data_IF_560119800956
#
_entry.id   IF_560119800956
#
_cell.length_a   1.000
_cell.length_b   1.000
_cell.length_c   1.000
_cell.angle_alpha   90.00
_cell.angle_beta   90.00
_cell.angle_gamma   90.00
#
_symmetry.space_group_name_H-M   'P 1'
#
loop_
_entity.id
_entity.type
_entity.pdbx_description
1 polymer ?
#
# COMPACT_ATOMS: atom_id res chain seq x y z
N UNK A 1 -17.20 1.95 9.15
CA UNK A 1 -17.21 3.76 9.28
C UNK A 1 -16.23 3.58 10.78
N UNK A 2 -15.75 4.91 11.06
CA UNK A 2 -14.84 5.10 12.47
C UNK A 2 -15.67 6.73 12.39
N UNK A 3 -15.96 6.70 13.54
CA UNK A 3 -16.64 8.08 13.83
C UNK A 3 -15.73 9.00 14.78
N UNK A 4 -15.73 10.15 14.75
CA UNK A 4 -14.93 11.02 15.75
C UNK A 4 -14.37 10.98 17.43
N UNK A 5 -13.03 10.34 16.73
CA UNK A 5 -12.44 10.12 18.42
C UNK A 5 -12.15 8.67 18.37
N UNK A 6 -12.60 7.66 17.26
CA UNK A 6 -12.92 6.53 17.56
C UNK A 6 -11.44 5.41 17.62
N UNK A 7 -10.89 4.93 17.94
CA UNK A 7 -9.53 4.19 18.21
C UNK A 7 -10.10 2.35 17.92
N UNK A 8 -9.72 1.78 16.80
CA UNK A 8 -9.48 0.36 16.49
C UNK A 8 -8.56 0.09 15.61
N UNK A 9 -8.48 -1.48 15.88
CA UNK A 9 -7.38 -2.44 15.54
C UNK A 9 -7.84 -3.56 14.65
N UNK A 10 -7.70 -3.52 13.06
CA UNK A 10 -8.45 -4.89 12.40
C UNK A 10 -6.93 -5.70 12.29
N UNK A 11 -7.29 -6.94 11.79
CA UNK A 11 -6.42 -8.04 11.21
C UNK A 11 -7.56 -8.61 10.43
N UNK A 12 -6.75 -8.27 9.03
CA UNK A 12 -7.82 -9.38 8.05
C UNK A 12 -6.41 -10.53 7.87
N UNK A 13 -7.43 -11.79 7.79
CA UNK A 13 -6.10 -12.90 7.07
C UNK A 13 -6.96 -13.41 5.80
N UNK A 14 -6.28 -13.53 4.79
CA UNK A 14 -6.67 -14.02 3.50
C UNK A 14 -6.42 -15.35 3.90
N UNK A 15 -6.55 -16.93 3.73
CA UNK A 15 -6.02 -18.22 4.02
C UNK A 15 -7.05 -18.84 3.18
N UNK A 16 -6.16 -19.45 2.46
CA UNK A 16 -6.65 -20.54 1.42
C UNK A 16 -5.89 -21.88 2.05
N UNK A 17 -6.98 -22.98 2.30
CA UNK A 17 -6.37 -24.21 2.95
C UNK A 17 -6.45 -25.19 1.55
N UNK A 18 -6.91 -25.49 0.28
CA UNK A 18 -6.98 -26.06 -0.34
C UNK A 18 -6.22 -25.53 -1.93
N UNK A 19 -5.91 -26.56 -2.67
CA UNK A 19 -5.27 -26.36 -3.30
C UNK A 19 -5.84 -26.10 -5.20
N UNK A 20 -6.84 -25.39 -5.36
CA UNK A 20 -7.98 -25.06 -5.72
C UNK A 20 -7.52 -24.13 -6.64
N UNK A 21 -8.00 -23.88 -8.02
CA UNK A 21 -8.14 -22.75 -8.66
C UNK A 21 -9.44 -21.71 -8.36
N UNK A 22 -9.18 -20.38 -7.86
CA UNK A 22 -10.01 -20.06 -7.61
C UNK A 22 -9.63 -18.18 -7.78
N UNK A 23 -11.12 -17.45 -8.11
CA UNK A 23 -10.36 -16.03 -8.31
C UNK A 23 -11.00 -14.82 -6.90
N UNK A 24 -10.20 -14.72 -6.18
CA UNK A 24 -10.78 -13.90 -4.97
C UNK A 24 -11.15 -12.21 -5.32
N UNK A 25 -12.33 -11.54 -4.87
CA UNK A 25 -12.19 -10.10 -4.94
C UNK A 25 -12.55 -9.77 -4.04
N UNK A 26 -12.38 -8.20 -3.65
CA UNK A 26 -12.23 -8.01 -2.51
C UNK A 26 -12.11 -6.00 -2.11
N UNK A 27 -13.43 -5.40 -1.84
CA UNK A 27 -13.61 -3.91 -1.74
C UNK A 27 -13.61 -3.62 -0.31
N UNK A 28 -12.54 -2.94 0.34
CA UNK A 28 -12.79 -2.54 1.20
C UNK A 28 -12.97 -0.84 1.48
N UNK A 29 -13.54 0.03 1.75
CA UNK A 29 -13.96 1.25 2.22
C UNK A 29 -13.51 1.45 3.57
N UNK A 30 -12.74 2.28 4.19
CA UNK A 30 -12.45 3.18 5.14
C UNK A 30 -12.86 4.61 5.27
N UNK A 31 -13.67 5.30 6.44
CA UNK A 31 -13.97 6.43 6.72
C UNK A 31 -13.67 6.56 7.70
N UNK A 32 -12.64 7.17 7.88
CA UNK A 32 -12.22 7.70 9.39
C UNK A 32 -12.37 9.36 9.43
N UNK A 33 -13.33 8.93 10.92
CA UNK A 33 -13.79 10.59 11.23
C UNK A 33 -12.53 11.87 12.00
N UNK A 34 -12.91 12.65 12.58
CA UNK A 34 -11.53 13.20 13.04
C UNK A 34 -11.08 12.74 14.54
N UNK A 35 -10.06 12.76 14.25
CA UNK A 35 -9.40 12.53 15.87
C UNK A 35 -9.34 11.05 15.84
N UNK A 36 -9.29 10.16 14.49
CA UNK A 36 -9.73 8.36 14.67
C UNK A 36 -7.89 8.15 15.05
N UNK A 37 -7.97 7.18 15.29
CA UNK A 37 -6.73 6.10 15.32
C UNK A 37 -7.02 5.28 15.19
N UNK A 38 -6.44 4.60 13.58
CA UNK A 38 -6.77 3.61 13.14
C UNK A 38 -5.59 2.45 12.76
N UNK A 39 -5.48 0.95 13.15
CA UNK A 39 -4.61 0.18 12.30
C UNK A 39 -5.21 -0.59 11.74
N UNK A 40 -4.90 -0.97 10.53
CA UNK A 40 -5.36 -2.08 9.82
C UNK A 40 -4.02 -3.05 9.74
N UNK A 41 -4.33 -3.88 9.62
CA UNK A 41 -3.25 -5.31 9.06
C UNK A 41 -3.88 -6.05 8.24
N UNK A 42 -3.18 -6.44 7.15
CA UNK A 42 -3.30 -7.38 5.95
C UNK A 42 -2.64 -8.27 6.12
N UNK A 43 -3.06 -10.00 6.25
CA UNK A 43 -2.22 -10.76 5.77
C UNK A 43 -2.86 -11.33 4.63
N UNK A 44 -2.05 -12.02 3.16
CA UNK A 44 -2.23 -13.02 2.73
C UNK A 44 -1.52 -13.96 2.26
N UNK A 45 -2.35 -15.26 2.86
CA UNK A 45 -1.66 -16.64 2.64
C UNK A 45 -2.77 -17.63 2.31
N UNK A 46 -2.30 -17.51 1.06
CA UNK A 46 -3.15 -18.01 0.07
C UNK A 46 -2.69 -19.45 -0.57
N UNK A 47 -3.18 -19.57 -1.71
CA UNK A 47 -2.18 -21.03 -3.04
C UNK A 47 -1.80 -20.34 -4.27
N UNK A 48 -0.64 -21.10 -4.93
CA UNK A 48 -0.61 -20.32 -6.13
C UNK A 48 -1.13 -20.84 -7.10
N UNK A 49 -2.36 -21.65 -6.72
CA UNK A 49 -3.26 -21.02 -7.72
C UNK A 49 -4.06 -19.95 -7.53
N UNK A 50 -4.20 -19.00 -6.80
CA UNK A 50 -5.27 -18.09 -6.49
C UNK A 50 -4.77 -16.82 -7.57
N UNK A 51 -6.13 -16.26 -7.77
CA UNK A 51 -5.30 -14.96 -8.59
C UNK A 51 -6.79 -13.94 -7.17
N UNK A 52 -6.04 -12.88 -6.98
CA UNK A 52 -6.51 -12.06 -6.18
C UNK A 52 -6.59 -10.43 -6.51
N UNK A 53 -7.74 -10.01 -6.59
CA UNK A 53 -7.89 -8.64 -6.32
C UNK A 53 -8.45 -8.21 -5.28
N UNK A 54 -7.56 -7.27 -4.45
CA UNK A 54 -8.17 -6.22 -3.55
C UNK A 54 -7.95 -4.42 -3.80
N UNK A 55 -9.11 -4.26 -3.48
CA UNK A 55 -9.00 -2.53 -3.28
C UNK A 55 -9.43 -2.18 -2.03
N UNK A 56 -8.97 -1.39 -1.66
CA UNK A 56 -8.98 -0.34 -0.40
C UNK A 56 -8.86 0.84 -0.64
N UNK A 57 -9.90 1.56 -0.42
CA UNK A 57 -10.51 3.25 -0.33
C UNK A 57 -10.27 3.69 0.83
N UNK A 58 -9.58 4.48 1.09
CA UNK A 58 -9.51 4.96 2.50
C UNK A 58 -9.84 6.67 2.28
N UNK A 59 -10.85 7.10 3.33
CA UNK A 59 -10.57 8.86 3.39
C UNK A 59 -11.13 9.27 4.68
N UNK A 60 -10.05 9.76 5.08
CA UNK A 60 -9.81 10.76 6.57
C UNK A 60 -9.90 12.21 6.59
N UNK A 61 -10.53 12.03 7.60
CA UNK A 61 -10.78 13.59 8.39
C UNK A 61 -9.91 14.23 9.10
N UNK A 62 -10.04 15.46 9.75
CA UNK A 62 -8.91 15.98 10.27
C UNK A 62 -8.37 15.24 11.51
N UNK A 63 -7.01 15.58 11.66
CA UNK A 63 -5.95 14.33 12.81
C UNK A 63 -5.97 13.67 12.84
N UNK A 64 -6.89 12.74 11.96
CA UNK A 64 -6.82 11.31 12.54
C UNK A 64 -5.35 10.33 11.38
N UNK A 65 -5.33 9.58 12.40
CA UNK A 65 -3.67 8.86 12.11
C UNK A 65 -4.75 7.29 11.54
N UNK A 66 -3.98 6.66 10.59
CA UNK A 66 -4.24 5.86 10.02
C UNK A 66 -3.04 4.83 9.47
N UNK A 67 -2.59 3.81 10.09
CA UNK A 67 -1.75 2.53 9.62
C UNK A 67 -2.03 1.51 8.83
N UNK A 68 -1.94 1.46 7.37
CA UNK A 68 -2.00 0.10 6.59
C UNK A 68 -0.56 -0.58 6.62
N UNK A 69 -0.93 -1.55 6.95
CA UNK A 69 0.06 -2.63 6.79
C UNK A 69 -0.66 -3.67 5.77
N UNK A 70 -0.11 -4.24 4.86
CA UNK A 70 -0.49 -5.56 4.10
C UNK A 70 0.91 -6.09 3.74
N UNK A 71 0.55 -7.20 3.63
CA UNK A 71 2.06 -8.54 3.85
C UNK A 71 1.21 -9.65 3.02
N UNK A 72 1.70 -9.63 1.93
CA UNK A 72 1.52 -11.10 1.11
C UNK A 72 2.85 -12.08 1.41
N UNK A 73 2.78 -13.31 1.42
CA UNK A 73 3.63 -14.51 2.19
C UNK A 73 3.66 -15.32 1.80
N UNK A 74 2.41 -15.51 0.84
CA UNK A 74 1.93 -16.84 0.06
C UNK A 74 0.63 -16.58 -0.42
N UNK A 75 0.71 -16.70 -2.05
CA UNK A 75 -0.04 -16.48 -3.44
C UNK A 75 0.16 -17.19 -4.36
N UNK A 76 -0.99 -16.44 -5.24
CA UNK A 76 -0.75 -17.15 -6.74
C UNK A 76 -0.41 -15.58 -7.78
N UNK A 77 -1.31 -14.77 -8.14
CA UNK A 77 -1.48 -13.74 -8.85
C UNK A 77 -1.88 -13.13 -7.49
N UNK A 78 -1.30 -11.67 -7.45
CA UNK A 78 -2.48 -10.81 -6.86
C UNK A 78 -2.10 -9.10 -6.55
N UNK A 79 -3.26 -8.93 -7.11
CA UNK A 79 -2.91 -7.25 -7.42
C UNK A 79 -3.88 -6.51 -5.96
N UNK A 80 -2.98 -5.58 -6.05
CA UNK A 80 -3.44 -4.75 -4.10
C UNK A 80 -3.66 -3.32 -4.99
N UNK A 81 -4.37 -2.59 -5.26
CA UNK A 81 -4.95 -1.21 -5.46
C UNK A 81 -5.38 -0.12 -3.72
N UNK A 82 -4.60 0.46 -3.34
CA UNK A 82 -4.81 1.43 -2.32
C UNK A 82 -5.01 2.74 -2.53
N UNK A 83 -5.89 3.18 -2.35
CA UNK A 83 -6.11 5.11 -2.77
C UNK A 83 -6.54 5.24 -1.08
N UNK A 84 -6.23 6.52 -1.06
CA UNK A 84 -5.83 7.44 0.24
C UNK A 84 -6.39 8.88 -0.14
N UNK A 85 -7.43 9.34 0.50
CA UNK A 85 -8.12 10.55 0.29
C UNK A 85 -7.45 11.01 1.97
N UNK A 86 -6.58 12.53 1.82
CA UNK A 86 -6.54 12.88 3.10
C UNK A 86 -7.08 14.34 3.09
N UNK A 87 -8.35 14.79 3.42
CA UNK A 87 -9.90 15.26 3.41
C UNK A 87 -9.61 16.35 4.45
N UNK A 88 -9.19 15.93 5.40
CA UNK A 88 -8.89 16.52 6.77
C UNK A 88 -7.03 17.09 6.60
N UNK A 89 -7.11 18.44 7.45
CA UNK A 89 -6.15 19.11 8.13
C UNK A 89 -5.15 18.00 9.00
N UNK A 90 -4.09 18.18 9.13
CA UNK A 90 -3.69 17.22 10.28
C UNK A 90 -3.62 15.97 9.94
N UNK A 91 -4.12 15.66 9.30
CA UNK A 91 -4.46 13.68 8.45
C UNK A 91 -2.97 13.20 8.51
N UNK A 92 -2.84 11.83 9.18
CA UNK A 92 -1.43 11.56 8.55
C UNK A 92 -1.98 9.79 8.69
N UNK A 93 -1.13 9.31 7.30
CA UNK A 93 -1.30 7.91 7.05
C UNK A 93 0.10 7.59 6.95
N UNK A 94 0.34 6.30 7.09
CA UNK A 94 0.95 5.17 7.36
C UNK A 94 1.16 3.95 6.48
N UNK A 95 1.47 4.05 5.14
CA UNK A 95 1.10 2.70 4.31
C UNK A 95 2.55 2.02 4.29
N UNK A 96 2.46 0.63 5.19
CA UNK A 96 3.16 -0.17 4.64
C UNK A 96 2.70 -1.15 4.03
N UNK A 97 3.59 -1.92 3.05
CA UNK A 97 3.72 -3.08 2.59
C UNK A 97 4.79 -4.20 2.14
N UNK A 98 4.76 -5.57 2.57
CA UNK A 98 6.08 -6.35 2.14
C UNK A 98 5.49 -7.77 1.82
N UNK A 99 5.92 -8.21 -0.03
CA UNK A 99 5.73 -9.35 0.13
C UNK A 99 7.13 -9.93 -0.10
N UNK A 100 6.96 -11.54 -0.29
CA UNK A 100 7.73 -12.44 -0.08
C UNK A 100 7.17 -13.31 -1.54
N UNK A 101 7.87 -13.66 -2.34
CA UNK A 101 7.32 -14.37 -3.29
C UNK A 101 8.36 -15.23 -3.92
N UNK A 102 8.05 -16.71 -4.49
CA UNK A 102 9.04 -17.76 -4.87
C UNK A 102 8.16 -18.29 -6.26
N UNK A 103 8.79 -19.26 -6.78
CA UNK A 103 8.65 -19.55 -7.85
C UNK A 103 7.74 -19.14 -8.84
N UNK A 104 6.68 -18.84 -9.79
CA UNK A 104 6.27 -18.07 -10.09
C UNK A 104 4.69 -16.92 -9.57
N UNK A 105 5.19 -16.95 -8.61
CA UNK A 105 4.08 -15.96 -7.94
C UNK A 105 4.28 -14.16 -8.15
N UNK A 106 2.95 -13.75 -8.51
CA UNK A 106 3.21 -12.23 -8.85
C UNK A 106 2.70 -11.76 -7.89
N UNK A 107 2.92 -10.04 -7.39
CA UNK A 107 2.52 -9.24 -6.58
C UNK A 107 2.98 -7.73 -7.00
N UNK A 108 1.54 -7.37 -7.27
CA UNK A 108 1.19 -5.99 -7.49
C UNK A 108 0.66 -5.18 -6.93
N UNK A 109 1.83 -3.81 -6.17
CA UNK A 109 1.02 -3.10 -5.67
C UNK A 109 0.89 -1.69 -6.12
N UNK A 110 -0.52 -1.25 -6.44
CA UNK A 110 -0.31 0.30 -6.62
C UNK A 110 -1.19 0.81 -5.79
N UNK A 111 -0.31 2.12 -5.67
CA UNK A 111 -1.07 2.69 -4.17
C UNK A 111 -1.29 4.57 -5.13
N UNK A 112 -2.27 5.17 -4.74
CA UNK A 112 -2.44 6.84 -4.87
C UNK A 112 -3.04 7.04 -3.37
N UNK A 113 -2.10 8.39 -3.39
CA UNK A 113 -1.98 9.07 -2.22
C UNK A 113 -2.39 10.67 -2.61
N UNK A 114 -3.80 10.92 -1.88
CA UNK A 114 -4.35 12.45 -2.45
C UNK A 114 -4.11 13.62 -1.46
N UNK A 115 -3.59 14.31 -1.30
CA UNK A 115 -3.28 15.20 -0.33
C UNK A 115 -4.23 16.73 -0.73
N UNK A 116 -5.72 16.78 -0.49
CA UNK A 116 -6.65 17.72 -0.63
C UNK A 116 -6.57 18.56 -0.01
N UNK A 117 -6.07 18.99 1.28
CA UNK A 117 -5.78 19.64 2.17
C UNK A 117 -4.55 20.08 2.76
N UNK A 118 -4.25 21.63 3.41
CA UNK A 118 -2.73 21.46 4.17
C UNK A 118 -2.69 20.43 5.17
N UNK A 119 -1.31 20.59 5.70
CA UNK A 119 -0.67 20.06 6.85
C UNK A 119 -0.92 18.56 6.96
N UNK A 120 -1.07 17.66 6.21
CA UNK A 120 -0.93 15.89 6.09
C UNK A 120 0.15 15.80 5.70
N UNK A 121 0.75 14.31 6.30
CA UNK A 121 1.33 13.86 6.40
C UNK A 121 0.85 12.35 5.64
N UNK A 122 2.04 11.86 4.70
CA UNK A 122 2.14 10.25 4.46
C UNK A 122 3.33 9.94 4.47
N UNK A 123 3.49 8.53 5.07
CA UNK A 123 4.75 7.91 4.95
C UNK A 123 4.14 6.57 3.80
N UNK A 124 5.10 6.46 2.90
CA UNK A 124 4.51 5.06 2.19
C UNK A 124 6.30 4.22 2.22
N UNK A 125 6.20 3.19 2.76
CA UNK A 125 7.45 2.23 2.89
C UNK A 125 6.98 0.59 2.40
N UNK A 126 7.22 0.17 1.12
CA UNK A 126 7.30 -0.76 0.21
C UNK A 126 8.49 -1.93 0.84
N UNK A 127 8.50 -3.11 0.70
CA UNK A 127 9.62 -3.93 0.50
C UNK A 127 8.89 -5.39 -0.19
N UNK A 128 10.28 -5.73 -1.23
CA UNK A 128 10.02 -7.14 -1.63
C UNK A 128 11.55 -8.19 -1.54
N UNK A 129 10.80 -9.19 -1.44
CA UNK A 129 11.74 -10.31 -1.49
C UNK A 129 11.38 -11.03 -2.45
N UNK A 130 12.16 -11.60 -3.48
CA UNK A 130 11.81 -11.63 -4.82
C UNK A 130 12.78 -12.97 -4.64
N UNK A 131 12.23 -14.33 -5.03
CA UNK A 131 13.38 -15.34 -5.83
C UNK A 131 12.44 -16.59 -7.36
N UNK A 132 13.56 -17.09 -7.16
CA UNK A 132 13.30 -17.99 -8.41
C UNK A 132 12.64 -16.99 -9.92
N UNK A 133 11.41 -17.46 -10.66
CA UNK A 133 10.91 -16.26 -11.35
C UNK A 133 9.75 -15.69 -10.88
N UNK A 134 9.64 -15.44 -10.14
CA UNK A 134 8.60 -14.63 -9.21
C UNK A 134 8.63 -13.11 -9.73
N UNK A 135 7.28 -12.32 -9.54
CA UNK A 135 7.43 -10.90 -10.46
C UNK A 135 7.02 -9.98 -9.20
N UNK A 136 7.13 -9.34 -8.91
CA UNK A 136 7.26 -8.21 -8.15
C UNK A 136 7.18 -6.81 -9.06
N UNK A 137 5.58 -5.87 -8.23
CA UNK A 137 5.72 -4.79 -9.70
C UNK A 137 5.16 -3.89 -8.18
N UNK A 138 5.33 -2.47 -8.24
CA UNK A 138 4.95 -1.36 -7.41
C UNK A 138 4.76 0.00 -8.02
N UNK A 139 3.30 0.76 -8.37
CA UNK A 139 3.27 1.87 -8.25
C UNK A 139 2.94 2.95 -7.85
N UNK A 140 3.37 3.46 -7.26
CA UNK A 140 2.64 4.83 -6.29
C UNK A 140 2.85 5.93 -6.58
N UNK A 141 1.49 6.62 -6.49
CA UNK A 141 1.18 7.97 -6.79
C UNK A 141 0.81 9.01 -5.57
N UNK A 142 1.76 10.42 -5.59
CA UNK A 142 1.59 11.06 -4.17
C UNK A 142 0.80 12.33 -5.24
N UNK A 143 -0.71 12.58 -5.01
CA UNK A 143 -0.65 14.23 -5.60
C UNK A 143 -0.84 15.23 -4.40
N UNK A 144 -0.75 16.32 -4.68
CA UNK A 144 -0.44 16.97 -3.82
C UNK A 144 -1.10 18.29 -4.32
N UNK A 145 -2.56 18.63 -4.10
CA UNK A 145 -3.20 19.62 -4.18
C UNK A 145 -2.60 21.56 -4.60
N UNK A 146 -3.16 22.12 -5.22
CA UNK A 146 -2.11 23.49 -5.21
C UNK A 146 -2.85 23.63 -3.83
N UNK A 147 -3.67 23.83 -3.23
CA UNK A 147 -4.44 24.54 -1.98
C UNK A 147 -3.26 23.81 -0.48
N UNK A 148 -3.14 22.51 -1.02
CA UNK A 148 -2.38 21.40 0.08
C UNK A 148 -1.29 21.79 0.46
N UNK A 149 -0.71 23.15 1.03
CA UNK A 149 0.25 23.45 1.55
C UNK A 149 0.73 22.95 3.11
N UNK A 150 2.33 23.06 3.46
CA UNK A 150 2.87 22.07 4.61
C UNK A 150 2.42 20.83 4.65
N UNK A 151 2.32 20.40 3.65
CA UNK A 151 2.25 19.08 3.59
C UNK A 151 4.15 18.05 2.96
N UNK A 152 4.03 17.06 4.18
CA UNK A 152 5.23 16.41 4.31
C UNK A 152 4.88 15.07 3.72
N UNK A 153 5.16 14.71 2.38
CA UNK A 153 5.18 12.99 1.99
C UNK A 153 6.50 12.09 1.38
N UNK A 154 6.54 11.24 2.13
CA UNK A 154 7.85 10.30 2.01
C UNK A 154 7.46 9.06 1.18
N UNK A 155 7.96 8.51 0.21
CA UNK A 155 7.93 7.01 -0.11
C UNK A 155 9.03 6.16 -0.44
N UNK A 156 9.39 5.02 -0.27
CA UNK A 156 10.38 4.12 -0.17
C UNK A 156 10.24 2.83 -0.90
N UNK A 157 10.64 2.32 -1.60
CA UNK A 157 10.61 1.26 -1.81
C UNK A 157 11.98 0.60 -1.83
N UNK A 158 12.21 -0.70 -1.41
CA UNK A 158 12.92 -1.55 -1.37
C UNK A 158 12.73 -2.71 -1.48
N UNK A 159 13.87 -3.41 -2.66
CA UNK A 159 13.77 -4.79 -3.17
C UNK A 159 14.78 -5.11 -3.11
N UNK A 160 14.72 -6.57 -2.73
CA UNK A 160 16.13 -7.93 -3.11
C UNK A 160 15.31 -8.89 -3.89
N UNK A 161 16.06 -9.19 -4.87
CA UNK A 161 15.98 -10.53 -5.82
C UNK A 161 17.08 -11.23 -5.75
N UNK A 162 16.56 -12.57 -5.08
CA UNK A 162 17.67 -13.20 -4.79
C UNK A 162 18.34 -14.06 -5.86
N UNK A 163 17.43 -14.61 -7.42
CA UNK A 163 17.69 -15.19 -7.77
C UNK A 163 17.94 -14.13 -9.38
N UNK A 164 18.78 -14.46 -10.19
CA UNK A 164 18.21 -13.77 -11.69
C UNK A 164 16.92 -13.73 -12.35
N UNK A 165 16.48 -14.38 -12.27
CA UNK A 165 15.12 -14.74 -13.09
C UNK A 165 14.20 -13.82 -12.44
N UNK A 166 14.21 -13.58 -11.14
CA UNK A 166 13.54 -12.81 -10.30
C UNK A 166 13.18 -11.36 -11.02
N UNK A 167 12.22 -10.56 -10.92
CA UNK A 167 12.00 -9.32 -11.68
C UNK A 167 11.09 -8.45 -10.87
N UNK A 168 11.19 -7.32 -10.53
CA UNK A 168 10.91 -6.54 -10.08
C UNK A 168 10.31 -5.48 -10.86
N UNK A 169 9.28 -4.82 -11.09
CA UNK A 169 9.25 -3.32 -11.88
C UNK A 169 8.64 -2.02 -11.07
N UNK A 170 8.75 -0.95 -10.92
CA UNK A 170 9.21 0.18 -10.24
C UNK A 170 8.44 0.98 -11.28
N UNK A 171 7.23 2.23 -11.09
CA UNK A 171 7.33 3.29 -11.75
C UNK A 171 7.91 4.17 -10.63
N UNK A 172 8.77 5.33 -11.42
CA UNK A 172 9.21 6.35 -10.65
C UNK A 172 7.74 7.04 -10.60
N UNK A 173 7.99 7.71 -8.90
CA UNK A 173 7.45 8.23 -8.33
C UNK A 173 6.89 9.59 -8.98
N UNK A 174 5.36 9.23 -9.53
CA UNK A 174 4.88 10.63 -10.10
C UNK A 174 4.53 11.25 -10.01
N UNK A 175 5.61 12.31 -9.74
CA UNK A 175 4.93 13.99 -9.03
C UNK A 175 4.10 14.89 -9.96
N UNK A 176 3.25 14.71 -9.56
CA UNK A 176 2.15 15.84 -10.06
C UNK A 176 1.87 17.22 -8.94
N UNK A 177 2.90 17.81 -8.80
CA UNK A 177 2.68 18.40 -7.79
C UNK A 177 3.15 20.01 -8.92
N UNK A 178 2.29 21.32 -7.94
CA UNK A 178 2.81 22.55 -8.10
C UNK A 178 3.75 22.88 -6.48
N UNK A 179 4.87 22.58 -6.71
CA UNK A 179 6.33 22.91 -5.60
C UNK A 179 5.41 22.67 -4.24
N UNK A 180 6.34 21.02 -3.96
CA UNK A 180 7.41 20.88 -2.42
C UNK A 180 7.73 19.76 -2.90
N UNK A 181 9.05 19.43 -1.75
CA UNK A 181 9.38 18.35 -1.10
C UNK A 181 8.59 16.94 -1.16
N UNK A 182 9.10 16.08 -2.07
CA UNK A 182 8.90 15.00 -2.24
C UNK A 182 10.24 13.87 -2.59
N UNK A 183 10.35 13.02 -1.52
CA UNK A 183 11.72 12.43 -1.49
C UNK A 183 11.00 10.86 -1.82
N UNK A 184 11.48 10.75 -2.80
CA UNK A 184 11.53 9.85 -3.56
C UNK A 184 12.85 8.75 -3.60
N UNK A 185 12.78 7.64 -2.95
CA UNK A 185 13.97 6.89 -2.58
C UNK A 185 13.77 5.33 -3.34
N UNK A 186 14.41 5.06 -4.25
CA UNK A 186 14.03 3.37 -4.69
C UNK A 186 15.08 3.28 -4.46
N UNK A 187 15.73 2.05 -3.78
CA UNK A 187 17.29 1.51 -3.67
C UNK A 187 16.67 0.11 -3.86
N UNK A 188 17.08 -0.21 -5.61
CA UNK A 188 17.36 -1.75 -6.38
C UNK A 188 18.72 -2.54 -5.75
N UNK A 189 18.69 -3.34 -4.74
CA UNK A 189 19.95 -4.11 -4.69
C UNK A 189 19.92 -5.64 -5.13
N UNK A 190 20.85 -5.44 -6.26
CA UNK A 190 20.99 -7.15 -7.14
C UNK A 190 22.09 -7.34 -5.78
N UNK A 191 21.79 -8.51 -5.39
CA UNK A 191 23.37 -9.38 -4.81
C UNK A 191 24.14 -10.01 -5.91
#
# INVERSE_FOLDING_TARGET
ILEDGAQARLLLCDHAMDNVNFLATQVIEVFAGENVVFDMYELEETHTSTVRFSNLYVKQEANSNVLLNGMTLHNGTTRNTTEVLLAGEGAEINLCGMAIADKNQHVDNNTSIDHAVPNCTSNELFKYVLDDQSVGAFAGLVLVRPDAQHTSSQQTNRNLCATRDARMYTQPAGDLCGRREVFARSDSGAA
#
